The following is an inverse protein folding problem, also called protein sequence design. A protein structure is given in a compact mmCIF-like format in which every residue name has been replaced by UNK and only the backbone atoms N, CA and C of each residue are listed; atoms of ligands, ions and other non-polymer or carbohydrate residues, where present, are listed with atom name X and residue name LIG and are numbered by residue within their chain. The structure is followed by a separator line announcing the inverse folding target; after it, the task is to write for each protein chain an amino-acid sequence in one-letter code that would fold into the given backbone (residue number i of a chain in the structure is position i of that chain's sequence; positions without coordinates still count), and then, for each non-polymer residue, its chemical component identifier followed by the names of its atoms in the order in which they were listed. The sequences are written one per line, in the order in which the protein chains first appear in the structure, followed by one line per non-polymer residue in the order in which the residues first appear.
data_IF_512381099054
#
_entry.id   IF_512381099054
#
_cell.length_a   1.000
_cell.length_b   1.000
_cell.length_c   1.000
_cell.angle_alpha   90.00
_cell.angle_beta   90.00
_cell.angle_gamma   90.00
#
_symmetry.space_group_name_H-M   'P 1'
#
loop_
_entity.id
_entity.type
_entity.pdbx_description
1 polymer ?
#
# COMPACT_ATOMS: atom_id res chain seq x y z
N UNK A 1 14.17 -23.09 -9.66
CA UNK A 1 13.02 -22.07 -9.43
C UNK A 1 11.79 -21.93 -10.04
N UNK A 2 11.69 -22.71 -11.26
CA UNK A 2 10.38 -22.91 -11.55
C UNK A 2 9.85 -24.11 -11.19
N UNK A 3 10.15 -25.09 -10.73
CA UNK A 3 9.33 -26.08 -9.67
C UNK A 3 9.40 -25.61 -8.58
N UNK A 4 10.22 -24.52 -7.50
CA UNK A 4 9.34 -23.58 -6.74
C UNK A 4 7.99 -22.82 -7.17
N UNK A 5 8.50 -22.04 -7.86
CA UNK A 5 7.18 -21.09 -8.30
C UNK A 5 5.84 -21.97 -8.63
N UNK A 6 5.93 -23.37 -9.32
CA UNK A 6 4.58 -23.93 -9.89
C UNK A 6 4.41 -24.42 -8.23
N UNK A 7 5.30 -24.94 -7.41
CA UNK A 7 4.69 -25.55 -6.01
C UNK A 7 3.38 -24.45 -4.81
N UNK A 8 4.16 -23.49 -5.37
CA UNK A 8 3.74 -22.40 -4.47
C UNK A 8 2.68 -21.56 -5.60
N UNK A 9 2.30 -21.76 -6.63
CA UNK A 9 0.64 -21.28 -7.68
C UNK A 9 0.03 -22.24 -7.03
N UNK A 10 0.53 -23.78 -7.12
CA UNK A 10 -0.46 -24.83 -6.62
C UNK A 10 -0.89 -24.45 -5.03
N UNK A 11 -0.12 -24.52 -4.13
CA UNK A 11 -0.61 -24.04 -2.61
C UNK A 11 -1.41 -23.09 -2.54
N UNK A 12 -1.54 -21.82 -3.67
CA UNK A 12 -2.35 -20.82 -3.57
C UNK A 12 -3.37 -20.86 -4.01
N UNK A 13 -3.90 -22.35 -5.28
CA UNK A 13 -4.86 -21.96 -6.12
C UNK A 13 -6.14 -22.30 -5.32
N UNK A 14 -6.35 -23.00 -4.20
CA UNK A 14 -7.30 -23.76 -3.15
C UNK A 14 -7.32 -23.95 -2.21
N UNK A 15 -7.95 -24.16 -1.20
CA UNK A 15 -8.25 -25.10 0.08
C UNK A 15 -7.56 -26.12 0.66
N UNK A 16 -7.66 -26.73 -0.84
CA UNK A 16 -7.48 -28.21 -0.60
C UNK A 16 -5.86 -28.56 -1.17
N UNK A 17 -5.20 -28.05 -1.76
CA UNK A 17 -3.90 -27.56 -1.77
C UNK A 17 -3.40 -26.98 -0.34
N UNK A 18 -3.59 -26.34 0.04
CA UNK A 18 -3.13 -25.91 1.15
C UNK A 18 -3.29 -26.95 2.15
N UNK A 19 -4.41 -27.72 2.35
CA UNK A 19 -4.66 -28.53 2.98
C UNK A 19 -3.18 -29.75 3.27
N UNK A 20 -3.29 -29.84 2.05
CA UNK A 20 -1.97 -30.65 1.33
C UNK A 20 -0.57 -30.94 1.89
N UNK A 21 -0.47 -29.29 1.58
CA UNK A 21 0.89 -29.01 2.04
C UNK A 21 0.90 -28.61 3.18
N UNK A 22 0.04 -28.40 4.42
CA UNK A 22 0.05 -28.47 5.68
C UNK A 22 0.00 -29.93 6.64
N UNK A 23 -0.29 -30.63 6.03
CA UNK A 23 -0.06 -32.39 6.12
C UNK A 23 1.61 -32.89 5.76
N UNK A 24 2.06 -32.19 4.42
CA UNK A 24 3.39 -32.71 4.96
C UNK A 24 4.37 -31.43 5.67
N UNK A 25 3.97 -30.20 5.66
CA UNK A 25 4.37 -29.66 6.54
C UNK A 25 4.57 -30.05 7.69
N UNK A 26 3.64 -30.30 8.26
CA UNK A 26 3.79 -31.03 9.82
C UNK A 26 4.38 -32.19 9.78
N UNK A 27 4.49 -33.11 9.08
CA UNK A 27 5.20 -34.47 8.66
C UNK A 27 6.73 -34.41 8.75
N UNK A 28 7.43 -33.26 8.24
CA UNK A 28 8.81 -32.55 8.11
C UNK A 28 8.70 -31.86 9.22
N UNK A 29 8.12 -30.97 10.33
CA UNK A 29 7.95 -30.59 11.17
C UNK A 29 7.96 -30.99 12.62
N UNK A 30 7.86 -30.51 13.43
CA UNK A 30 7.16 -30.79 14.96
C UNK A 30 6.07 -30.46 15.16
N UNK A 31 5.61 -29.91 14.25
CA UNK A 31 4.25 -28.81 14.46
C UNK A 31 2.96 -30.26 14.61
N UNK A 32 2.04 -29.70 15.76
CA UNK A 32 0.63 -30.14 14.93
C UNK A 32 -0.29 -29.76 13.78
N UNK A 33 -1.03 -30.56 13.15
CA UNK A 33 -1.36 -30.31 12.16
C UNK A 33 -2.22 -28.65 12.33
N UNK A 34 -3.30 -28.60 13.05
CA UNK A 34 -3.87 -27.36 13.27
C UNK A 34 -3.09 -26.03 13.40
N UNK A 35 -1.81 -26.59 13.81
CA UNK A 35 -0.68 -25.03 13.67
C UNK A 35 0.06 -24.95 12.46
N UNK A 36 0.23 -25.91 11.70
CA UNK A 36 1.08 -26.35 10.48
C UNK A 36 -0.12 -25.52 9.30
N UNK A 37 -1.55 -26.04 9.66
CA UNK A 37 -2.51 -25.69 8.59
C UNK A 37 -2.60 -23.79 8.83
N UNK A 38 -2.82 -23.48 10.40
CA UNK A 38 -3.16 -22.02 10.58
C UNK A 38 -1.73 -21.02 9.98
N UNK A 39 -0.22 -22.13 9.95
CA UNK A 39 0.84 -21.45 9.34
C UNK A 39 0.71 -21.29 7.86
N UNK A 40 -0.11 -21.88 7.15
CA UNK A 40 0.36 -22.44 6.05
C UNK A 40 -1.24 -21.11 5.42
N UNK A 41 -2.00 -21.12 5.79
CA UNK A 41 -2.90 -19.73 5.54
C UNK A 41 -2.18 -18.63 6.00
N UNK A 42 -1.75 -18.36 7.20
CA UNK A 42 -1.45 -16.68 7.72
C UNK A 42 -0.04 -16.61 6.81
N UNK A 43 0.57 -17.30 5.05
CA UNK A 43 1.38 -17.27 4.95
C UNK A 43 1.00 -16.68 3.33
N UNK A 44 1.22 -15.81 2.69
CA UNK A 44 1.36 -15.75 1.08
C UNK A 44 2.06 -16.33 0.34
N UNK A 45 2.57 -17.17 -0.19
CA UNK A 45 3.11 -17.68 -1.31
C UNK A 45 3.37 -16.74 -2.57
N UNK A 46 5.06 -16.09 -2.56
CA UNK A 46 4.99 -15.25 -3.75
C UNK A 46 5.28 -15.73 -4.96
N UNK A 47 4.14 -15.44 -6.31
CA UNK A 47 4.20 -16.04 -7.50
C UNK A 47 5.66 -15.28 -8.02
N UNK A 48 5.92 -15.74 -9.26
CA UNK A 48 6.54 -15.50 -10.24
C UNK A 48 6.60 -13.66 -10.54
N UNK A 49 5.49 -13.82 -11.13
CA UNK A 49 5.02 -12.08 -10.99
C UNK A 49 5.42 -11.02 -10.07
N UNK A 50 5.26 -11.60 -8.69
CA UNK A 50 5.76 -10.84 -7.57
C UNK A 50 6.90 -10.76 -7.30
N UNK A 51 8.00 -11.99 -7.61
CA UNK A 51 9.12 -11.51 -8.41
C UNK A 51 10.18 -11.29 -8.80
N UNK A 52 8.99 -11.07 -10.33
CA UNK A 52 9.53 -10.11 -11.13
C UNK A 52 9.05 -8.25 -10.44
N UNK A 53 7.86 -8.28 -9.88
CA UNK A 53 8.00 -6.90 -9.09
C UNK A 53 8.91 -6.34 -8.17
N UNK A 54 9.24 -7.26 -7.27
CA UNK A 54 10.24 -7.29 -6.48
C UNK A 54 11.44 -6.96 -7.04
N UNK A 55 11.91 -7.64 -8.09
CA UNK A 55 13.22 -6.75 -8.75
C UNK A 55 13.38 -6.02 -9.63
N UNK A 56 11.80 -4.94 -9.67
CA UNK A 56 11.95 -4.15 -10.51
C UNK A 56 11.43 -4.56 -12.22
N UNK A 57 10.89 -5.96 -12.42
CA UNK A 57 10.93 -6.15 -14.25
C UNK A 57 10.01 -5.83 -14.69
N UNK A 58 8.81 -5.58 -14.13
CA UNK A 58 7.81 -4.81 -14.27
C UNK A 58 7.82 -3.57 -14.67
N UNK A 59 7.83 -3.12 -15.31
CA UNK A 59 7.55 -1.62 -15.67
C UNK A 59 6.26 -1.33 -15.33
N UNK A 60 5.46 -1.97 -15.46
CA UNK A 60 3.92 -1.38 -14.98
C UNK A 60 3.80 -1.10 -13.46
N UNK A 61 4.51 -2.07 -13.13
CA UNK A 61 4.49 -1.46 -11.37
C UNK A 61 5.09 -0.38 -10.56
N UNK A 62 3.72 -0.56 -9.94
CA UNK A 62 4.13 1.34 -9.56
C UNK A 62 4.11 1.17 -7.64
N UNK A 63 4.36 -0.68 -7.11
CA UNK A 63 4.74 -0.21 -5.63
C UNK A 63 5.48 -0.30 -5.57
N UNK A 64 6.54 -1.43 -4.11
CA UNK A 64 7.62 -1.06 -4.07
C UNK A 64 8.62 -2.26 -4.15
N UNK A 65 9.49 -1.87 -4.84
CA UNK A 65 10.14 -2.59 -5.53
C UNK A 65 11.42 -3.35 -4.30
N UNK A 66 12.34 -4.20 -4.56
CA UNK A 66 12.83 -4.77 -3.83
C UNK A 66 14.26 -3.81 -3.38
N UNK A 67 14.77 -2.71 -4.48
CA UNK A 67 15.67 -2.08 -4.76
C UNK A 67 15.10 -0.61 -3.68
N UNK A 68 14.22 -0.21 -3.63
CA UNK A 68 13.42 0.41 -2.78
C UNK A 68 13.86 0.52 -1.53
N UNK A 69 13.01 -1.02 -1.02
CA UNK A 69 12.75 -1.50 0.15
C UNK A 69 14.68 -1.40 1.05
N UNK A 70 15.53 -1.84 0.09
CA UNK A 70 16.89 -2.19 0.14
C UNK A 70 17.30 -0.86 0.53
N UNK A 71 16.83 0.78 -0.10
CA UNK A 71 17.62 1.48 -0.30
C UNK A 71 16.96 2.73 0.90
N UNK A 72 15.51 2.30 1.40
CA UNK A 72 14.86 2.94 2.83
C UNK A 72 15.39 2.25 3.94
N UNK A 73 15.38 0.72 3.66
CA UNK A 73 15.43 0.18 4.90
C UNK A 73 17.20 0.23 5.79
N UNK A 74 17.74 0.24 4.84
CA UNK A 74 18.94 0.79 4.74
C UNK A 74 19.76 2.29 5.63
N UNK A 75 18.70 3.25 4.84
CA UNK A 75 18.91 3.95 5.35
C UNK A 75 18.54 4.63 6.80
N UNK A 76 17.56 3.79 7.27
CA UNK A 76 16.97 3.90 8.53
C UNK A 76 17.97 3.15 9.60
N UNK A 77 18.42 1.86 9.17
CA UNK A 77 19.31 1.33 10.07
C UNK A 77 20.62 1.75 10.05
N UNK A 78 21.09 2.47 9.26
CA UNK A 78 21.91 3.36 9.31
C UNK A 78 21.83 4.23 10.22
N UNK A 79 21.00 5.44 10.46
CA UNK A 79 20.72 6.30 11.38
C UNK A 79 20.80 5.25 12.53
N UNK A 80 20.67 4.16 12.71
CA UNK A 80 20.23 3.46 14.34
C UNK A 80 21.52 2.64 14.19
N UNK A 81 22.67 3.14 13.89
CA UNK A 81 24.19 2.06 13.73
C UNK A 81 24.30 0.94 13.64
N UNK A 82 23.16 -0.17 12.89
CA UNK A 82 22.63 -1.12 12.82
C UNK A 82 23.24 -1.80 11.31
N UNK A 83 23.50 -0.90 9.97
CA UNK A 83 23.77 -0.87 9.00
C UNK A 83 24.91 0.31 8.67
N UNK A 84 26.23 -0.16 7.93
CA UNK A 84 27.18 0.59 7.12
C UNK A 84 26.78 1.75 6.61
N UNK A 85 27.66 2.27 6.19
CA UNK A 85 27.22 3.76 5.68
C UNK A 85 27.69 3.49 3.98
N UNK A 86 28.75 2.47 3.91
CA UNK A 86 29.45 2.03 2.40
C UNK A 86 28.25 0.74 2.09
N UNK A 87 27.46 0.40 2.22
CA UNK A 87 26.31 -0.78 1.97
C UNK A 87 26.40 -1.28 0.49
N UNK A 88 27.08 -2.34 0.01
CA UNK A 88 26.85 -2.27 -1.50
C UNK A 88 25.71 -1.64 -2.32
N UNK A 89 25.59 -1.44 -3.46
CA UNK A 89 24.46 -0.81 -3.96
C UNK A 89 23.29 -2.38 -4.45
N UNK A 90 21.76 -2.26 -4.33
CA UNK A 90 20.96 -3.20 -4.60
C UNK A 90 21.31 -4.59 -6.17
N UNK A 91 21.86 -3.37 -7.10
CA UNK A 91 22.50 -4.35 -8.52
C UNK A 91 23.12 -5.38 -8.16
N UNK A 92 24.27 -5.20 -7.11
CA UNK A 92 25.54 -6.01 -6.84
C UNK A 92 24.81 -7.35 -5.82
N UNK A 93 23.63 -6.38 -4.82
CA UNK A 93 23.64 -7.35 -4.06
C UNK A 93 22.12 -8.49 -4.30
N UNK A 94 20.88 -8.07 -5.69
CA UNK A 94 20.11 -8.56 -6.15
C UNK A 94 20.71 -9.28 -7.50
N UNK A 95 20.00 -10.95 -7.05
CA UNK A 95 20.36 -12.05 -8.79
C UNK A 95 19.11 -11.96 -9.13
N UNK A 96 18.59 -11.27 -9.93
CA UNK A 96 17.31 -11.73 -10.54
C UNK A 96 17.04 -12.58 -11.55
N UNK A 97 18.46 -13.34 -12.01
CA UNK A 97 18.63 -14.38 -13.49
C UNK A 97 17.52 -15.36 -13.37
N UNK A 98 17.73 -16.70 -12.87
CA UNK A 98 16.47 -17.21 -12.73
C UNK A 98 15.10 -16.93 -12.17
N UNK A 99 14.52 -15.42 -11.91
CA UNK A 99 13.55 -15.29 -12.87
C UNK A 99 13.19 -14.42 -14.14
N UNK A 100 14.48 -13.86 -14.37
CA UNK A 100 14.46 -13.19 -15.50
C UNK A 100 14.33 -14.52 -17.06
N UNK A 101 15.00 -15.99 -16.67
CA UNK A 101 15.21 -16.94 -17.75
C UNK A 101 13.94 -17.83 -16.85
N UNK A 102 13.02 -17.98 -16.66
CA UNK A 102 11.63 -18.58 -16.08
C UNK A 102 10.71 -18.57 -17.01
N UNK A 103 10.40 -19.38 -17.74
CA UNK A 103 8.67 -19.42 -18.50
C UNK A 103 7.89 -19.91 -17.97
N UNK A 104 7.73 -18.69 -17.03
CA UNK A 104 5.95 -19.32 -16.54
C UNK A 104 5.41 -17.81 -16.59
N UNK A 105 4.35 -18.13 -17.37
CA UNK A 105 3.12 -17.87 -18.10
C UNK A 105 1.57 -18.55 -17.92
N UNK A 106 0.70 -17.35 -17.80
CA UNK A 106 -0.76 -17.77 -17.57
C UNK A 106 -0.97 -17.32 -16.10
N UNK A 107 -2.26 -17.24 -15.45
CA UNK A 107 -2.76 -16.54 -14.73
C UNK A 107 -2.73 -17.16 -12.87
N UNK A 108 -2.21 -18.31 -12.86
CA UNK A 108 -0.79 -18.88 -11.54
C UNK A 108 -0.17 -17.73 -11.66
N UNK A 109 0.63 -17.68 -12.22
CA UNK A 109 1.73 -16.83 -11.86
C UNK A 109 2.13 -15.59 -12.14
N UNK A 110 0.75 -14.77 -12.12
CA UNK A 110 0.52 -13.11 -12.14
C UNK A 110 0.90 -12.95 -10.63
N UNK A 111 1.69 -11.73 -10.35
CA UNK A 111 1.48 -11.00 -9.36
C UNK A 111 0.27 -11.33 -8.60
N UNK A 112 0.35 -11.10 -7.46
CA UNK A 112 -0.90 -11.15 -6.45
C UNK A 112 -1.36 -9.26 -6.83
N UNK A 113 -2.61 -9.71 -7.40
CA UNK A 113 -4.41 -8.39 -7.03
C UNK A 113 -4.17 -8.03 -5.94
N UNK A 114 -3.69 -6.94 -5.08
CA UNK A 114 -4.38 -6.60 -4.02
C UNK A 114 -5.71 -6.69 -3.85
N UNK A 115 -6.63 -6.55 -3.34
CA UNK A 115 -7.80 -6.89 -2.40
C UNK A 115 -8.67 -5.98 -3.43
N UNK A 116 -9.76 -6.59 -4.66
CA UNK A 116 -10.74 -6.20 -5.32
C UNK A 116 -11.86 -5.17 -4.04
N UNK A 117 -11.77 -3.98 -4.22
CA UNK A 117 -12.40 -2.88 -2.89
C UNK A 117 -13.54 -2.82 -2.91
N UNK A 118 -14.41 -3.58 -2.88
CA UNK A 118 -16.03 -3.41 -2.92
C UNK A 118 -16.38 -1.62 -3.09
N UNK A 119 -17.31 -1.11 -3.64
CA UNK A 119 -17.76 0.20 -3.45
C UNK A 119 -17.67 0.39 -2.01
N UNK A 120 -17.45 1.95 -1.55
CA UNK A 120 -17.36 2.17 -0.30
C UNK A 120 -18.66 2.38 0.31
N UNK A 121 -19.38 2.01 1.60
CA UNK A 121 -20.57 2.16 2.42
C UNK A 121 -20.09 2.76 2.86
N UNK A 122 -21.44 3.16 3.66
CA UNK A 122 -21.48 4.15 5.06
C UNK A 122 -20.63 3.41 5.84
N UNK A 123 -21.06 2.70 6.10
CA UNK A 123 -20.10 1.64 7.31
C UNK A 123 -18.60 1.54 7.49
N UNK A 124 -18.21 2.10 6.10
CA UNK A 124 -16.78 2.09 5.76
C UNK A 124 -15.97 3.08 6.31
N UNK A 125 -17.06 4.60 6.46
CA UNK A 125 -16.19 5.68 6.98
C UNK A 125 -16.24 5.94 8.40
N UNK A 126 -16.93 4.85 9.14
CA UNK A 126 -16.82 4.93 10.82
C UNK A 126 -15.57 4.20 11.57
N UNK A 127 -15.23 3.08 10.46
CA UNK A 127 -14.16 1.95 10.67
C UNK A 127 -12.53 2.55 11.42
N UNK A 128 -12.59 2.42 12.63
CA UNK A 128 -11.25 3.10 13.05
C UNK A 128 -10.00 3.14 11.98
N UNK A 129 -9.78 4.29 12.23
CA UNK A 129 -7.89 4.31 11.00
C UNK A 129 -7.00 3.34 12.03
N UNK A 130 -6.46 2.59 10.99
CA UNK A 130 -5.12 1.69 11.33
C UNK A 130 -3.99 2.58 11.91
N UNK A 131 -3.70 3.95 10.95
CA UNK A 131 -2.68 4.67 10.93
C UNK A 131 -3.23 5.83 10.32
N UNK A 132 -3.11 7.27 10.80
CA UNK A 132 -3.30 8.69 10.36
C UNK A 132 -2.09 9.50 10.47
N UNK A 133 -2.01 10.12 9.17
CA UNK A 133 -0.77 10.81 8.85
C UNK A 133 -1.42 12.20 8.49
N UNK A 134 -1.46 13.32 9.44
CA UNK A 134 -1.49 14.67 8.81
C UNK A 134 -1.12 15.04 8.21
N UNK A 135 -1.56 15.82 7.13
CA UNK A 135 -0.82 16.56 5.42
C UNK A 135 -1.39 17.94 5.62
N UNK A 136 -0.09 19.32 5.42
CA UNK A 136 -0.69 20.48 5.61
C UNK A 136 -0.74 20.82 3.71
N UNK A 137 -1.85 21.39 3.60
CA UNK A 137 -2.08 21.46 1.98
C UNK A 137 -2.84 22.83 1.77
N UNK A 138 -2.13 23.70 1.37
CA UNK A 138 -2.25 25.18 1.28
C UNK A 138 -3.13 25.08 -0.32
N UNK A 139 -4.57 26.17 0.56
CA UNK A 139 -5.78 25.87 -0.54
C UNK A 139 -6.02 27.80 -0.88
N UNK A 140 -6.28 28.54 -2.07
CA UNK A 140 -6.46 29.53 -1.99
C UNK A 140 -7.77 29.57 -1.86
N UNK A 141 -8.20 31.00 -0.77
CA UNK A 141 -9.59 31.15 -0.35
C UNK A 141 -10.68 30.49 -0.81
N UNK A 142 -11.63 29.97 -0.67
CA UNK A 142 -12.83 29.34 -1.18
C UNK A 142 -12.86 28.74 -2.35
N UNK A 143 -11.25 28.32 -2.75
CA UNK A 143 -10.85 27.02 -3.68
C UNK A 143 -10.38 25.52 -3.05
N UNK A 144 -10.27 24.69 -4.16
CA UNK A 144 -10.18 23.52 -4.02
C UNK A 144 -9.45 22.64 -5.03
N UNK A 145 -8.57 23.57 -5.91
CA UNK A 145 -8.00 23.20 -6.94
C UNK A 145 -6.80 22.69 -6.39
N UNK A 146 -5.66 21.96 -6.73
CA UNK A 146 -4.37 21.74 -5.98
C UNK A 146 -3.19 22.22 -6.83
N UNK A 147 -2.35 23.62 -6.39
CA UNK A 147 -1.43 23.96 -6.83
C UNK A 147 -0.17 22.96 -7.15
N UNK A 148 0.92 23.23 -8.05
CA UNK A 148 2.08 22.57 -7.94
C UNK A 148 2.86 22.02 -6.65
N UNK A 149 2.75 23.35 -6.06
CA UNK A 149 3.22 22.98 -4.12
C UNK A 149 2.78 21.89 -3.56
N UNK A 150 0.96 22.26 -4.03
CA UNK A 150 -0.09 20.93 -3.19
C UNK A 150 0.65 19.47 -3.27
N UNK A 151 0.48 19.66 -5.07
CA UNK A 151 0.94 18.00 -5.42
C UNK A 151 2.32 17.43 -5.16
N UNK A 152 3.72 18.34 -4.91
CA UNK A 152 4.54 18.14 -4.67
C UNK A 152 4.61 17.74 -2.89
N UNK A 153 3.55 18.31 -1.96
CA UNK A 153 3.43 18.21 -0.46
C UNK A 153 2.74 16.63 -0.42
N UNK A 154 2.12 16.49 -1.74
CA UNK A 154 1.35 14.96 -1.66
C UNK A 154 2.31 14.06 -2.19
N UNK A 155 3.20 13.97 -3.07
CA UNK A 155 4.09 13.02 -3.63
C UNK A 155 5.11 12.60 -2.71
N UNK A 156 5.80 14.07 -1.68
CA UNK A 156 6.73 13.76 -0.70
C UNK A 156 5.99 12.95 0.41
N UNK A 157 5.25 13.22 0.85
CA UNK A 157 4.06 12.68 2.28
C UNK A 157 3.51 11.26 2.27
N UNK A 158 2.98 11.24 1.03
CA UNK A 158 2.17 10.37 0.97
C UNK A 158 2.28 9.01 0.14
N UNK A 159 3.23 9.79 -0.90
CA UNK A 159 3.32 8.47 -2.04
C UNK A 159 4.21 6.77 -1.44
N UNK A 160 4.86 7.19 -0.26
CA UNK A 160 5.52 5.88 0.37
C UNK A 160 4.21 5.18 0.39
N UNK A 161 3.77 5.91 1.73
CA UNK A 161 2.46 5.42 2.03
C UNK A 161 1.45 4.56 1.47
N UNK A 162 0.95 5.03 0.63
CA UNK A 162 -0.11 4.58 -0.55
C UNK A 162 0.68 3.49 -1.38
N UNK A 163 1.93 3.33 -1.55
CA UNK A 163 2.38 1.80 -1.95
C UNK A 163 2.70 1.16 -1.04
N UNK A 164 2.93 1.58 0.40
CA UNK A 164 3.24 0.48 1.00
C UNK A 164 1.75 -0.13 2.01
N UNK A 165 0.52 0.67 2.27
CA UNK A 165 -0.03 -0.38 2.10
C UNK A 165 -1.63 -0.42 1.19
N UNK A 166 -0.92 -1.00 0.47
CA UNK A 166 -1.86 -1.35 -1.10
C UNK A 166 -2.73 -2.03 -0.96
N UNK A 167 -3.27 -2.91 0.15
CA UNK A 167 -4.57 -3.75 0.67
C UNK A 167 -5.14 -3.07 1.77
N UNK A 168 -5.05 -1.37 2.13
CA UNK A 168 -6.21 -0.87 2.91
C UNK A 168 -6.55 0.39 2.16
N UNK A 169 -8.05 0.65 2.54
CA UNK A 169 -8.52 1.64 2.31
C UNK A 169 -8.04 3.19 2.74
N UNK A 170 -8.05 3.68 2.01
CA UNK A 170 -7.25 5.11 2.28
C UNK A 170 -8.70 6.15 2.48
N UNK A 171 -8.84 6.88 3.73
CA UNK A 171 -9.84 7.79 3.54
C UNK A 171 -8.83 9.26 4.17
N UNK A 172 -9.17 10.00 2.81
CA UNK A 172 -8.66 11.16 2.81
C UNK A 172 -10.19 12.31 3.09
N UNK A 173 -9.69 12.86 4.45
CA UNK A 173 -10.44 13.95 5.12
C UNK A 173 -9.92 15.02 4.97
N UNK A 174 -10.89 16.18 4.63
CA UNK A 174 -10.62 17.91 4.66
C UNK A 174 -11.00 18.49 5.73
N UNK A 175 -10.42 19.24 6.29
CA UNK A 175 -11.10 20.15 7.55
C UNK A 175 -10.83 21.40 6.88
N UNK A 176 -11.67 22.63 7.60
CA UNK A 176 -11.26 23.73 7.71
C UNK A 176 -11.37 24.27 8.96
N UNK A 177 -11.66 25.77 8.89
CA UNK A 177 -11.11 26.20 9.92
C UNK A 177 -12.83 26.78 10.11
N UNK A 178 -13.19 27.31 11.16
CA UNK A 178 -14.61 27.42 11.49
C UNK A 178 -15.01 29.57 11.18
N UNK A 179 -13.72 29.75 10.35
CA UNK A 179 -15.23 31.23 9.75
C UNK A 179 -15.95 30.43 8.85
N UNK A 180 -16.88 31.35 8.84
CA UNK A 180 -18.28 31.15 7.81
C UNK A 180 -19.21 29.73 8.26
N UNK A 181 -20.39 29.58 7.17
CA UNK A 181 -21.58 29.14 7.46
C UNK A 181 -20.69 27.23 8.02
N UNK A 182 -21.09 26.32 8.46
CA UNK A 182 -20.59 25.24 8.85
C UNK A 182 -20.85 24.77 7.40
N UNK A 183 -21.96 24.63 7.15
CA UNK A 183 -22.13 23.88 6.03
C UNK A 183 -21.31 23.95 4.52
N UNK A 184 -21.20 25.73 4.47
CA UNK A 184 -20.55 25.71 3.57
C UNK A 184 -19.10 24.85 4.33
N UNK A 185 -18.61 24.88 4.88
CA UNK A 185 -17.15 24.29 5.41
C UNK A 185 -16.90 23.31 5.27
N UNK A 186 -18.18 22.19 5.51
CA UNK A 186 -18.46 20.75 5.32
C UNK A 186 -18.05 20.56 3.55
N UNK A 187 -19.08 21.40 2.70
CA UNK A 187 -18.90 21.36 1.34
C UNK A 187 -17.75 21.51 0.87
N UNK A 188 -17.00 22.75 1.33
CA UNK A 188 -15.62 23.05 1.09
C UNK A 188 -14.55 22.12 1.37
N UNK A 189 -14.86 21.24 2.60
CA UNK A 189 -13.84 20.56 3.09
C UNK A 189 -14.01 19.15 2.78
N UNK A 190 -15.33 18.78 1.93
CA UNK A 190 -15.65 17.45 0.98
C UNK A 190 -14.35 17.65 -0.47
N UNK A 191 -15.23 18.71 -1.31
CA UNK A 191 -14.33 19.17 -2.56
C UNK A 191 -12.44 19.26 -2.66
N UNK A 192 -11.97 19.43 -0.89
CA UNK A 192 -10.74 19.82 -1.05
C UNK A 192 -10.38 18.59 -1.27
N UNK A 193 -10.93 17.24 -0.30
CA UNK A 193 -10.38 16.21 -0.02
C UNK A 193 -11.30 15.55 -1.31
N UNK A 194 -11.81 15.60 -1.78
CA UNK A 194 -12.25 14.86 -3.30
C UNK A 194 -10.79 15.10 -4.55
N UNK A 195 -10.41 16.99 -4.43
CA UNK A 195 -9.22 16.87 -5.40
C UNK A 195 -8.25 16.32 -4.77
N UNK A 196 -7.76 15.75 -3.38
CA UNK A 196 -6.80 15.04 -3.07
C UNK A 196 -6.73 13.68 -3.65
N UNK A 197 -8.48 13.30 -3.51
CA UNK A 197 -7.90 11.71 -3.90
C UNK A 197 -7.90 11.59 -5.62
N UNK A 198 -8.60 12.70 -6.64
CA UNK A 198 -8.75 12.67 -7.52
C UNK A 198 -7.21 12.45 -8.20
N UNK A 199 -6.29 13.60 -7.63
CA UNK A 199 -5.08 13.18 -7.71
C UNK A 199 -4.46 12.09 -7.12
N UNK A 200 -4.47 11.63 -6.47
CA UNK A 200 -4.11 9.98 -5.98
C UNK A 200 -4.85 9.44 -7.07
N UNK A 201 -5.70 9.15 -7.51
CA UNK A 201 -6.23 8.29 -8.80
C UNK A 201 -5.30 8.42 -10.12
N UNK A 202 -5.12 9.66 -10.61
CA UNK A 202 -4.40 10.10 -11.53
C UNK A 202 -2.96 9.86 -11.43
N UNK A 203 -2.25 10.14 -10.51
CA UNK A 203 -1.11 10.29 -10.30
C UNK A 203 -0.54 8.90 -10.05
N UNK A 204 -0.70 8.41 -8.84
CA UNK A 204 -0.47 7.18 -8.52
C UNK A 204 -1.39 6.15 -8.61
N UNK A 205 -2.65 5.75 -9.59
CA UNK A 205 -3.10 4.53 -10.43
C UNK A 205 -4.42 4.00 -9.04
N UNK A 206 -4.77 4.55 -7.98
CA UNK A 206 -5.13 4.62 -6.62
C UNK A 206 -6.46 4.03 -7.74
N UNK A 207 -6.89 2.49 -7.05
CA UNK A 207 -8.35 2.22 -7.26
C UNK A 207 -9.12 3.29 -6.77
N UNK A 208 -10.34 3.48 -7.85
CA UNK A 208 -11.14 4.71 -7.12
C UNK A 208 -12.16 4.15 -5.65
N UNK A 209 -12.55 2.73 -5.69
CA UNK A 209 -12.96 1.95 -4.51
C UNK A 209 -12.22 1.70 -3.19
N UNK A 210 -10.56 1.98 -3.56
CA UNK A 210 -10.31 2.17 -2.51
C UNK A 210 -9.82 3.13 -1.43
N UNK A 211 -10.61 3.96 -2.35
CA UNK A 211 -10.84 5.92 -1.56
C UNK A 211 -11.65 6.00 -1.13
N UNK A 212 -11.79 6.68 0.48
CA UNK A 212 -13.29 7.15 1.21
C UNK A 212 -12.57 8.60 1.06
N UNK A 213 -13.92 9.28 0.55
CA UNK A 213 -13.66 11.13 0.89
C UNK A 213 -14.66 11.68 2.22
N UNK A 214 -13.92 12.09 3.10
CA UNK A 214 -14.37 12.60 4.28
C UNK A 214 -14.54 14.36 3.93
N UNK A 215 -15.77 15.28 4.08
CA UNK A 215 -15.47 16.43 4.44
C UNK A 215 -16.01 16.69 5.59
N UNK A 216 -14.79 17.07 6.95
CA UNK A 216 -15.37 17.19 8.55
C UNK A 216 -15.88 18.40 8.81
N UNK A 217 -15.35 19.43 7.80
CA UNK A 217 -15.91 21.18 7.64
C UNK A 217 -15.14 21.86 9.02
N UNK A 218 -15.33 22.46 9.96
CA UNK A 218 -14.97 22.85 11.43
C UNK A 218 -14.63 21.86 12.39
N UNK A 219 -15.25 20.81 12.21
CA UNK A 219 -15.84 19.60 13.84
C UNK A 219 -14.16 19.25 14.06
N UNK A 220 -13.12 18.91 13.24
CA UNK A 220 -11.67 18.29 13.75
C UNK A 220 -10.54 19.13 13.02
N UNK A 221 -10.19 19.99 13.78
CA UNK A 221 -9.65 21.42 13.44
C UNK A 221 -8.04 20.68 13.96
N UNK A 222 -7.38 20.92 12.52
CA UNK A 222 -5.59 20.43 13.25
C UNK A 222 -5.18 20.98 13.88
N UNK A 223 -4.63 20.38 15.12
CA UNK A 223 -4.01 21.01 16.16
C UNK A 223 -3.17 22.03 15.97
N UNK A 224 -3.57 23.25 16.47
CA UNK A 224 -2.42 24.52 16.01
C UNK A 224 -3.61 25.70 14.99
N UNK A 225 -4.55 25.07 14.48
CA UNK A 225 -5.17 25.94 13.56
C UNK A 225 -6.77 25.93 14.15
N UNK A 226 -6.33 26.14 15.61
CA UNK A 226 -7.55 26.42 16.11
C UNK A 226 -7.64 28.01 16.12
N UNK A 227 -8.43 28.30 15.41
CA UNK A 227 -8.68 29.71 15.27
C UNK A 227 -9.84 30.17 16.94
N UNK A 228 -8.66 31.39 17.69
CA UNK A 228 -9.44 31.96 18.84
C UNK A 228 -10.86 32.24 18.16
#
# INVERSE_FOLDING_TARGET
YEGWMKAAAEINANQSNKEKAAKIFADVTTLGLPDAMASINNVYLCTHGDNLNFFGKNIEYKGVTGEKLYTKMGNELEKLDYAPRDRPNWRVMAYPNAANQANLTGPAHVAERGPDFQPVTEADRDIPALATKPISINFATGKYSLDQNAKTIIDIQFADLAKAYQNARIRVEGNTDNVGAKSMNVDLSKKRAQAVADYLKKAYNVKPNRLIVVGNGPDNPVKGCESN
#
